data_IF_393165545450
#
_entry.id   IF_393165545450
#
_cell.length_a   1.000
_cell.length_b   1.000
_cell.length_c   1.000
_cell.angle_alpha   90.00
_cell.angle_beta   90.00
_cell.angle_gamma   90.00
#
_symmetry.space_group_name_H-M   'P 1'
#
loop_
_entity.id
_entity.type
_entity.pdbx_description
1 polymer ?
#
# COMPACT_ATOMS: atom_id res chain seq x y z
N UNK A 1 -37.99 -2.25 22.14
CA UNK A 1 -37.54 -3.29 21.57
C UNK A 1 -38.39 -3.68 21.01
N UNK A 2 -37.99 -3.75 19.51
CA UNK A 2 -38.89 -4.55 18.01
C UNK A 2 -39.05 -5.75 18.47
N UNK A 3 -40.08 -6.69 18.53
CA UNK A 3 -40.45 -7.70 18.63
C UNK A 3 -40.02 -8.20 16.92
N UNK A 4 -38.39 -9.01 17.22
CA UNK A 4 -37.81 -9.34 15.62
C UNK A 4 -38.77 -10.52 15.51
N UNK A 5 -39.63 -10.45 14.44
CA UNK A 5 -40.70 -11.44 13.91
C UNK A 5 -39.89 -12.88 13.83
N UNK A 6 -40.61 -14.09 14.65
CA UNK A 6 -40.13 -15.50 14.98
C UNK A 6 -39.36 -15.86 13.48
N UNK A 7 -38.42 -16.20 12.75
CA UNK A 7 -38.20 -16.75 11.41
C UNK A 7 -39.21 -17.86 11.24
N UNK A 8 -39.87 -17.61 10.19
CA UNK A 8 -40.82 -18.91 9.92
C UNK A 8 -39.51 -19.84 9.00
N UNK A 9 -39.45 -20.93 9.41
CA UNK A 9 -38.48 -22.07 9.22
C UNK A 9 -38.98 -22.94 8.22
N UNK A 10 -39.82 -22.63 7.88
CA UNK A 10 -41.16 -23.29 6.97
C UNK A 10 -41.58 -22.61 5.39
N UNK A 11 -41.30 -21.55 5.20
CA UNK A 11 -40.96 -20.60 4.28
C UNK A 11 -40.35 -20.78 3.03
N UNK A 12 -40.77 -21.38 1.95
CA UNK A 12 -40.79 -21.32 0.83
C UNK A 12 -39.22 -20.68 0.08
N UNK A 13 -39.41 -19.80 0.56
CA UNK A 13 -38.82 -18.42 0.39
C UNK A 13 -38.23 -17.63 1.21
N UNK A 14 -36.55 -17.12 1.16
CA UNK A 14 -35.81 -16.26 2.14
C UNK A 14 -36.79 -14.92 1.99
N UNK A 15 -37.44 -14.61 3.34
CA UNK A 15 -38.02 -12.68 3.25
C UNK A 15 -36.85 -12.01 3.01
N UNK A 16 -37.12 -11.20 2.38
CA UNK A 16 -35.94 -10.01 2.19
C UNK A 16 -34.87 -9.97 0.85
N UNK A 17 -33.99 -9.21 0.69
CA UNK A 17 -32.93 -8.91 -0.60
C UNK A 17 -32.15 -10.10 -0.63
N UNK A 18 -32.18 -11.57 0.36
CA UNK A 18 -31.18 -12.33 0.27
C UNK A 18 -31.41 -13.38 -1.06
N UNK A 19 -30.38 -14.09 -2.07
CA UNK A 19 -30.73 -14.23 -3.43
C UNK A 19 -31.35 -13.89 -4.32
N UNK A 20 -32.17 -12.57 -3.93
CA UNK A 20 -32.47 -11.65 -5.24
C UNK A 20 -31.43 -11.00 -5.58
N UNK A 21 -31.99 -10.43 -7.12
CA UNK A 21 -31.01 -9.48 -7.55
C UNK A 21 -31.14 -7.90 -7.27
N UNK A 22 -30.98 -7.62 -6.46
CA UNK A 22 -30.76 -6.19 -5.69
C UNK A 22 -29.66 -5.17 -6.48
N UNK A 23 -30.22 -4.13 -6.79
CA UNK A 23 -29.21 -2.93 -7.23
C UNK A 23 -28.07 -2.27 -6.32
N UNK A 24 -27.18 -2.12 -6.45
CA UNK A 24 -25.94 -1.96 -5.49
C UNK A 24 -26.80 -0.13 -4.90
N UNK A 25 -27.19 -0.54 -3.35
CA UNK A 25 -27.43 0.67 -3.06
C UNK A 25 -27.12 2.67 -3.13
N UNK A 26 -26.00 2.93 -3.79
CA UNK A 26 -25.71 3.53 -4.22
C UNK A 26 -25.60 3.92 -5.19
N UNK A 27 -25.82 2.81 -6.57
CA UNK A 27 -25.53 2.80 -8.11
C UNK A 27 -26.65 4.09 -8.93
N UNK A 28 -27.47 4.75 -8.01
CA UNK A 28 -28.76 5.78 -9.00
C UNK A 28 -27.85 7.05 -8.57
N UNK A 29 -26.85 7.18 -7.30
CA UNK A 29 -26.20 8.23 -7.34
C UNK A 29 -24.83 8.61 -7.61
N UNK A 30 -24.34 7.12 -8.21
CA UNK A 30 -22.87 6.93 -8.94
C UNK A 30 -23.24 7.45 -10.16
N UNK A 31 -24.54 7.11 -11.09
CA UNK A 31 -24.66 7.45 -12.43
C UNK A 31 -25.27 9.06 -12.61
N UNK A 32 -25.48 9.89 -11.37
CA UNK A 32 -26.44 11.45 -11.23
C UNK A 32 -25.15 11.62 -10.89
N UNK A 33 -24.00 11.99 -10.58
CA UNK A 33 -22.72 12.36 -9.28
C UNK A 33 -22.91 12.53 -8.31
N UNK A 34 -24.19 12.21 -7.49
CA UNK A 34 -24.59 12.37 -6.18
C UNK A 34 -23.60 11.80 -5.10
N UNK A 35 -22.71 10.91 -5.57
CA UNK A 35 -22.47 10.11 -4.28
C UNK A 35 -20.93 10.93 -4.17
N UNK A 36 -21.15 11.29 -3.09
CA UNK A 36 -19.62 12.22 -2.24
C UNK A 36 -18.41 11.47 -2.47
N UNK A 37 -17.45 11.67 -3.09
CA UNK A 37 -16.38 11.27 -2.92
C UNK A 37 -15.36 12.19 -2.28
N UNK A 38 -14.26 11.47 -1.28
CA UNK A 38 -13.29 12.78 -0.69
C UNK A 38 -13.20 13.89 -1.00
N UNK A 39 -12.84 13.97 -2.40
CA UNK A 39 -12.28 15.15 -3.12
C UNK A 39 -13.68 16.10 -3.27
N UNK A 40 -14.83 15.54 -3.28
CA UNK A 40 -16.30 16.04 -3.13
C UNK A 40 -16.63 16.88 -1.97
N UNK A 41 -15.84 16.72 -0.93
CA UNK A 41 -16.30 16.95 0.44
C UNK A 41 -15.94 18.54 0.05
N UNK A 42 -17.02 19.55 0.62
CA UNK A 42 -16.88 20.67 0.81
C UNK A 42 -16.07 20.91 1.56
N UNK A 43 -14.97 22.19 0.99
CA UNK A 43 -13.36 22.04 1.94
C UNK A 43 -13.59 23.10 3.01
N UNK A 44 -13.02 22.61 4.05
CA UNK A 44 -13.33 24.24 5.24
C UNK A 44 -12.74 25.22 4.88
N UNK A 45 -13.24 26.24 5.06
CA UNK A 45 -12.47 28.13 5.10
C UNK A 45 -11.30 27.70 5.11
N UNK A 46 -10.21 27.94 4.04
CA UNK A 46 -9.34 27.83 4.63
C UNK A 46 -8.18 26.62 4.30
N UNK A 47 -8.53 25.64 3.74
CA UNK A 47 -8.41 24.13 3.51
C UNK A 47 -6.82 24.43 3.20
N UNK A 48 -5.69 24.11 2.94
CA UNK A 48 -4.34 24.14 2.22
C UNK A 48 -4.37 23.00 1.48
N UNK A 49 -3.26 22.14 0.77
CA UNK A 49 -3.15 21.63 0.07
C UNK A 49 -1.63 21.04 0.23
N UNK A 50 -1.34 19.85 0.07
CA UNK A 50 -0.50 18.82 0.01
C UNK A 50 0.33 17.94 -0.80
N UNK A 51 1.02 18.41 -1.20
CA UNK A 51 2.09 17.62 -2.28
C UNK A 51 3.14 17.11 -1.97
N UNK A 52 3.40 15.65 -2.40
CA UNK A 52 4.64 14.60 -2.07
C UNK A 52 6.10 15.61 -2.77
N UNK A 53 7.38 15.12 -2.47
CA UNK A 53 7.90 15.47 -3.23
C UNK A 53 8.48 14.27 -2.74
N UNK A 54 9.13 13.26 -4.55
CA UNK A 54 9.49 12.36 -4.72
C UNK A 54 10.94 12.15 -4.89
N UNK A 55 11.70 11.21 -4.12
CA UNK A 55 12.91 10.85 -4.78
C UNK A 55 13.11 10.32 -6.64
N UNK A 56 13.97 10.97 -7.02
CA UNK A 56 14.73 10.72 -8.63
C UNK A 56 15.61 9.88 -8.75
N UNK A 57 16.09 9.14 -7.54
CA UNK A 57 17.03 8.13 -7.30
C UNK A 57 16.27 6.68 -6.50
N UNK A 58 16.71 5.55 -7.00
CA UNK A 58 16.53 4.14 -6.76
C UNK A 58 16.96 3.42 -5.63
N UNK A 59 18.51 4.11 -5.42
CA UNK A 59 19.20 3.91 -4.08
C UNK A 59 20.16 4.79 -3.65
N UNK A 60 20.31 6.08 -2.44
CA UNK A 60 20.75 6.79 -2.39
C UNK A 60 21.07 7.55 -0.84
N UNK A 61 21.96 8.24 -0.67
CA UNK A 61 22.05 8.95 0.69
C UNK A 61 21.36 10.68 0.25
N UNK A 62 20.65 11.24 0.89
CA UNK A 62 20.31 12.36 1.26
C UNK A 62 21.01 12.94 1.82
N UNK A 63 21.78 14.16 0.78
CA UNK A 63 23.08 15.06 1.70
C UNK A 63 22.41 16.37 2.19
N UNK A 64 21.36 16.96 1.50
CA UNK A 64 20.61 17.91 2.14
C UNK A 64 19.39 18.04 1.08
N UNK A 65 18.60 18.65 1.34
CA UNK A 65 16.95 19.09 0.91
C UNK A 65 17.24 20.98 0.97
N UNK A 66 17.44 21.70 -0.21
CA UNK A 66 17.18 22.91 -0.20
C UNK A 66 15.80 23.55 -0.98
N UNK A 67 14.93 23.85 0.50
CA UNK A 67 13.53 24.57 0.05
C UNK A 67 12.99 26.15 0.11
N UNK A 68 14.31 26.74 0.04
CA UNK A 68 14.33 28.44 0.34
C UNK A 68 13.72 28.97 -1.43
N UNK A 69 13.44 28.23 -2.34
CA UNK A 69 13.04 28.83 -3.32
C UNK A 69 11.29 28.59 -3.49
N UNK A 70 11.25 27.30 -3.03
CA UNK A 70 9.69 26.62 -2.53
C UNK A 70 9.33 27.70 -1.43
N UNK A 71 9.66 28.25 -0.57
CA UNK A 71 8.88 28.98 0.54
C UNK A 71 8.44 30.52 -0.02
N UNK A 72 9.67 31.58 -0.78
CA UNK A 72 9.03 32.30 -1.62
C UNK A 72 8.13 32.06 -2.50
N UNK A 73 7.37 31.27 -3.27
CA UNK A 73 6.56 30.91 -4.01
C UNK A 73 5.63 31.43 -3.22
N UNK A 74 4.56 32.72 -3.68
CA UNK A 74 3.58 32.99 -3.13
C UNK A 74 2.55 31.81 -2.94
N UNK A 75 2.04 32.00 -1.59
CA UNK A 75 0.50 31.24 -1.32
C UNK A 75 1.49 29.78 -1.18
N UNK A 76 2.85 29.41 -0.68
CA UNK A 76 3.45 28.17 0.20
C UNK A 76 3.47 28.37 1.64
N UNK A 77 2.85 27.93 2.42
CA UNK A 77 2.61 27.96 3.86
C UNK A 77 3.52 27.08 4.61
N UNK A 78 4.43 26.00 4.02
CA UNK A 78 5.35 25.26 4.66
C UNK A 78 6.15 24.48 3.59
N UNK A 79 7.26 23.62 4.26
CA UNK A 79 7.59 22.09 3.56
C UNK A 79 7.82 22.07 5.19
N UNK A 80 7.85 20.42 4.75
CA UNK A 80 7.70 19.20 5.58
C UNK A 80 8.37 17.94 5.28
N UNK A 81 9.44 17.85 6.04
CA UNK A 81 10.50 16.79 6.24
C UNK A 81 10.22 16.00 7.21
N UNK A 82 11.35 14.96 7.43
CA UNK A 82 10.82 13.81 8.29
C UNK A 82 11.25 14.32 9.90
N UNK A 83 12.06 15.56 9.68
CA UNK A 83 12.31 16.82 11.06
C UNK A 83 11.02 16.85 11.40
N UNK A 84 9.84 17.09 10.75
CA UNK A 84 8.79 17.77 11.34
C UNK A 84 7.99 16.94 11.37
N UNK A 85 7.77 15.96 11.40
CA UNK A 85 6.90 14.50 12.05
C UNK A 85 7.21 14.36 13.69
N UNK A 86 5.85 15.20 14.52
CA UNK A 86 5.80 14.94 15.96
C UNK A 86 5.90 13.68 16.61
N UNK A 87 5.81 12.83 16.41
CA UNK A 87 5.48 11.26 16.57
C UNK A 87 7.07 10.74 16.10
N UNK A 88 6.32 9.29 15.46
CA UNK A 88 7.12 8.29 14.86
C UNK A 88 7.08 8.49 13.19
N UNK A 89 8.22 9.13 13.08
CA UNK A 89 8.37 9.08 10.91
C UNK A 89 8.51 7.31 10.48
N UNK A 90 7.28 6.60 10.91
CA UNK A 90 7.46 5.19 10.09
C UNK A 90 5.59 5.16 10.33
N UNK A 91 5.43 4.38 9.21
CA UNK A 91 3.83 4.17 8.85
C UNK A 91 3.71 2.15 8.24
N UNK A 92 4.86 1.58 8.77
CA UNK A 92 5.09 -0.03 8.40
C UNK A 92 3.65 -1.01 9.36
N UNK A 93 2.73 -1.32 8.46
CA UNK A 93 1.90 -2.20 9.04
C UNK A 93 1.54 -3.21 9.95
N UNK A 94 2.93 -3.39 9.76
CA UNK A 94 3.33 -4.81 10.74
C UNK A 94 4.62 -4.68 11.67
N UNK A 95 4.95 -3.58 11.78
CA UNK A 95 5.30 -2.85 13.17
C UNK A 95 7.12 -2.95 12.91
N UNK A 96 7.10 -3.60 11.39
CA UNK A 96 8.83 -3.80 11.76
C UNK A 96 9.52 -2.29 11.38
N UNK A 97 9.19 -0.77 11.15
CA UNK A 97 9.61 -0.02 11.34
C UNK A 97 10.32 0.16 10.33
N UNK A 98 10.33 -0.26 9.02
CA UNK A 98 10.90 -0.37 7.56
C UNK A 98 10.16 0.78 7.03
N UNK A 99 9.12 1.87 6.89
CA UNK A 99 8.82 2.30 5.90
C UNK A 99 8.45 3.50 6.56
N UNK A 100 9.13 4.80 5.80
CA UNK A 100 9.29 6.10 6.62
C UNK A 100 8.47 6.96 6.11
N UNK A 101 7.41 7.98 6.44
CA UNK A 101 6.67 8.71 5.65
C UNK A 101 7.66 9.45 5.14
N UNK A 102 8.37 9.77 5.56
CA UNK A 102 9.84 10.68 4.57
C UNK A 102 10.92 10.14 4.65
N UNK A 103 11.69 10.13 3.75
CA UNK A 103 12.78 9.40 4.00
C UNK A 103 14.05 10.68 4.85
N UNK A 104 14.57 9.68 5.47
CA UNK A 104 15.50 10.85 5.90
C UNK A 104 16.71 11.29 5.43
N UNK A 105 17.58 9.69 5.58
CA UNK A 105 19.11 9.71 5.53
C UNK A 105 19.32 8.83 3.75
N UNK A 106 18.05 7.73 3.88
CA UNK A 106 18.56 7.17 3.06
C UNK A 106 17.06 7.30 1.84
N UNK A 107 17.20 7.21 0.45
CA UNK A 107 16.07 6.89 -0.51
C UNK A 107 16.35 5.22 -0.77
N UNK A 108 15.44 4.39 -1.15
CA UNK A 108 15.29 2.94 -0.99
C UNK A 108 14.68 2.74 -2.26
N UNK A 109 13.74 3.20 -3.01
CA UNK A 109 13.33 3.59 -4.24
C UNK A 109 12.92 5.14 -5.08
N UNK A 110 13.00 4.49 -6.03
CA UNK A 110 12.38 5.75 -6.86
C UNK A 110 11.41 6.10 -7.27
N UNK A 111 10.85 7.45 -6.80
CA UNK A 111 9.50 7.37 -6.01
C UNK A 111 9.39 7.53 -4.36
N UNK A 112 10.39 7.65 -3.73
CA UNK A 112 10.10 7.45 -2.38
C UNK A 112 9.66 8.68 -1.74
N UNK A 113 8.96 9.46 -0.66
CA UNK A 113 8.65 10.47 -0.84
C UNK A 113 9.78 10.79 0.61
N UNK A 114 10.27 12.58 0.41
CA UNK A 114 11.31 12.84 0.51
C UNK A 114 10.63 14.26 1.68
N UNK A 115 9.92 14.86 0.94
CA UNK A 115 9.17 15.75 1.68
C UNK A 115 7.61 16.19 1.43
N UNK A 116 7.39 16.74 1.58
CA UNK A 116 6.01 17.47 1.34
C UNK A 116 5.86 19.17 1.79
N UNK A 117 4.96 19.97 0.46
CA UNK A 117 5.21 21.04 0.32
C UNK A 117 3.48 21.28 0.41
N UNK A 118 3.64 22.52 1.63
CA UNK A 118 1.82 22.66 1.83
C UNK A 118 1.49 24.10 1.38
N UNK A 119 0.72 24.08 0.37
CA UNK A 119 0.13 25.53 0.12
C UNK A 119 -1.29 25.95 0.15
N UNK A 120 -1.61 27.10 -0.02
CA UNK A 120 -3.31 27.90 -0.69
C UNK A 120 -3.79 27.12 -1.62
N UNK A 121 -2.87 26.30 -2.92
CA UNK A 121 -3.92 25.42 -3.88
C UNK A 121 -3.07 24.56 -3.68
N UNK A 122 -3.38 22.78 -4.63
CA UNK A 122 -2.72 21.96 -4.53
C UNK A 122 -1.75 22.17 -6.23
N UNK A 123 -2.06 22.93 -7.18
CA UNK A 123 -1.47 24.03 -8.19
C UNK A 123 -0.49 24.25 -7.49
N UNK A 124 0.05 25.30 -6.34
CA UNK A 124 0.77 26.14 -5.58
C UNK A 124 1.96 24.75 -4.91
N UNK A 125 1.35 24.23 -4.76
CA UNK A 125 1.58 23.22 -3.56
C UNK A 125 2.96 21.97 -5.01
N UNK A 126 2.41 21.44 -5.79
CA UNK A 126 3.10 20.73 -6.87
C UNK A 126 3.94 21.46 -7.68
N UNK A 127 3.69 22.56 -7.99
CA UNK A 127 4.75 23.54 -8.58
C UNK A 127 5.67 23.90 -7.86
N UNK A 128 5.55 24.26 -6.55
CA UNK A 128 6.59 24.57 -5.59
C UNK A 128 7.73 23.24 -5.21
N UNK A 129 6.95 22.40 -5.09
CA UNK A 129 7.30 20.72 -4.91
C UNK A 129 8.57 20.94 -6.18
N UNK A 130 8.47 21.22 -7.34
CA UNK A 130 9.56 21.13 -8.23
C UNK A 130 10.59 22.21 -8.12
N UNK A 131 10.43 23.19 -7.09
CA UNK A 131 11.61 24.01 -6.95
C UNK A 131 12.53 23.50 -5.48
N UNK A 132 12.10 22.58 -4.99
CA UNK A 132 12.75 22.25 -3.69
C UNK A 132 13.79 21.31 -4.91
N UNK A 133 15.27 20.95 -4.12
CA UNK A 133 16.26 20.66 -4.62
C UNK A 133 16.92 19.38 -3.55
N UNK A 134 16.54 18.60 -4.02
CA UNK A 134 17.71 17.10 -2.91
C UNK A 134 18.79 16.85 -3.10
N UNK A 135 19.74 17.42 -2.82
CA UNK A 135 20.99 16.95 -3.08
C UNK A 135 21.21 15.43 -2.61
N UNK A 136 21.51 14.55 -3.60
CA UNK A 136 21.63 13.10 -3.20
C UNK A 136 23.10 12.51 -3.59
N UNK A 137 23.43 11.38 -2.67
CA UNK A 137 24.71 10.97 -3.27
C UNK A 137 24.25 9.20 -3.86
N UNK A 138 24.38 8.93 -5.02
CA UNK A 138 23.64 7.52 -5.80
C UNK A 138 24.63 6.38 -5.11
N UNK A 139 23.71 5.12 -4.52
CA UNK A 139 24.73 4.08 -3.90
C UNK A 139 23.76 3.14 -5.30
N UNK A 140 24.34 1.83 -4.96
CA UNK A 140 24.07 0.54 -5.94
C UNK A 140 23.13 0.31 -5.26
N UNK A 141 22.20 0.43 -6.32
CA UNK A 141 20.65 -0.44 -6.27
C UNK A 141 20.67 -1.73 -6.47
N UNK A 142 19.64 -2.29 -5.84
CA UNK A 142 18.64 -4.08 -6.09
C UNK A 142 17.74 -3.56 -7.01
N UNK A 143 17.11 -3.95 -8.24
CA UNK A 143 16.16 -3.86 -8.86
C UNK A 143 15.54 -5.21 -9.06
N UNK A 144 16.46 -6.22 -9.90
CA UNK A 144 15.52 -7.23 -10.20
C UNK A 144 15.98 -8.43 -9.65
N UNK A 145 15.79 -9.62 -9.40
CA UNK A 145 16.40 -10.72 -9.01
C UNK A 145 18.23 -11.15 -9.42
N UNK A 146 18.41 -10.47 -10.51
CA UNK A 146 19.57 -10.91 -10.96
C UNK A 146 20.59 -10.11 -10.46
N UNK A 147 20.01 -8.75 -9.42
CA UNK A 147 21.14 -7.89 -9.10
C UNK A 147 21.13 -8.16 -7.42
N UNK A 148 19.92 -9.70 -7.16
CA UNK A 148 20.53 -9.89 -5.91
C UNK A 148 21.52 -11.17 -5.88
N UNK A 149 22.14 -10.59 -5.36
CA UNK A 149 23.89 -11.84 -5.34
C UNK A 149 22.98 -13.35 -4.40
N UNK A 150 24.29 -14.15 -4.56
CA UNK A 150 23.91 -15.63 -3.48
C UNK A 150 23.30 -15.76 -2.51
N UNK A 151 23.07 -14.13 -1.32
CA UNK A 151 22.80 -14.35 -0.30
C UNK A 151 21.83 -12.69 -0.23
N UNK A 152 20.80 -12.15 -0.96
CA UNK A 152 19.80 -11.20 -0.79
C UNK A 152 19.38 -11.19 0.66
N UNK A 153 19.41 -9.49 0.97
CA UNK A 153 18.36 -8.84 2.24
C UNK A 153 16.97 -9.10 1.94
N UNK A 154 16.57 -10.31 2.43
CA UNK A 154 14.91 -10.57 2.13
C UNK A 154 14.17 -9.65 3.52
N UNK A 155 13.19 -9.15 3.03
CA UNK A 155 12.57 -7.78 3.52
C UNK A 155 11.85 -8.73 4.77
N UNK A 156 10.71 -10.26 4.55
CA UNK A 156 10.27 -10.99 5.23
C UNK A 156 11.14 -12.35 5.48
N UNK A 157 10.87 -13.25 6.12
CA UNK A 157 11.49 -14.22 6.59
C UNK A 157 10.69 -15.32 5.41
N UNK A 158 11.70 -16.28 5.08
CA UNK A 158 10.78 -17.34 3.65
C UNK A 158 9.88 -18.32 4.48
N UNK A 159 9.20 -18.87 3.81
CA UNK A 159 7.89 -19.74 4.20
C UNK A 159 8.60 -21.06 3.61
N UNK A 160 8.56 -22.29 3.78
CA UNK A 160 8.35 -23.74 3.10
C UNK A 160 7.18 -24.35 3.47
N UNK A 161 6.73 -25.07 2.38
CA UNK A 161 5.47 -26.06 3.05
C UNK A 161 6.27 -27.39 2.00
N UNK A 162 5.60 -28.15 2.67
CA UNK A 162 6.59 -29.53 2.44
C UNK A 162 5.25 -30.48 2.90
N UNK A 163 5.43 -31.45 1.85
CA UNK A 163 4.50 -33.04 1.61
C UNK A 163 5.34 -34.08 0.82
N UNK A 164 5.52 -35.17 1.49
CA UNK A 164 6.26 -36.28 0.95
C UNK A 164 7.45 -36.43 0.71
N UNK A 165 8.02 -37.36 0.08
CA UNK A 165 9.65 -37.18 -0.47
C UNK A 165 9.58 -36.64 -1.60
N UNK A 166 9.84 -35.11 -1.76
CA UNK A 166 10.15 -34.59 -3.35
C UNK A 166 11.28 -35.33 -3.89
N UNK A 167 12.54 -35.37 -3.10
CA UNK A 167 13.81 -35.73 -4.09
C UNK A 167 13.64 -36.99 -4.28
N UNK A 168 13.24 -38.16 -3.62
CA UNK A 168 12.56 -39.40 -3.81
C UNK A 168 11.91 -39.47 -4.96
N UNK A 169 10.66 -38.98 -5.21
CA UNK A 169 9.87 -38.82 -6.17
C UNK A 169 10.43 -38.28 -7.59
N UNK A 170 11.17 -36.90 -8.01
CA UNK A 170 12.46 -36.33 -8.83
C UNK A 170 12.97 -37.30 -9.15
N UNK A 171 13.79 -37.95 -8.16
CA UNK A 171 14.75 -38.97 -8.59
C UNK A 171 14.20 -40.48 -9.47
N UNK A 172 13.18 -40.70 -8.97
CA UNK A 172 12.56 -42.14 -9.31
C UNK A 172 11.28 -41.78 -10.50
N UNK A 173 10.95 -40.21 -10.65
CA UNK A 173 9.70 -39.70 -11.78
C UNK A 173 10.39 -40.41 -13.87
N UNK A 174 9.49 -41.36 -14.24
CA UNK A 174 10.10 -41.19 -15.53
C UNK A 174 10.54 -40.46 -16.61
N UNK A 175 9.95 -39.51 -16.39
CA UNK A 175 10.22 -37.51 -16.84
C UNK A 175 10.08 -36.91 -15.52
N UNK A 176 10.94 -36.00 -16.22
CA UNK A 176 11.41 -35.12 -15.31
C UNK A 176 11.56 -33.51 -16.41
N UNK A 177 10.97 -32.27 -16.06
CA UNK A 177 10.92 -30.97 -16.70
C UNK A 177 11.72 -29.56 -15.76
N UNK A 178 12.58 -29.11 -15.61
CA UNK A 178 12.95 -27.68 -14.77
C UNK A 178 12.79 -26.74 -15.86
N UNK A 179 12.53 -25.91 -15.45
CA UNK A 179 12.30 -24.33 -16.00
C UNK A 179 11.75 -23.49 -14.78
N UNK A 180 11.77 -22.10 -15.67
CA UNK A 180 11.34 -20.89 -14.58
C UNK A 180 10.28 -19.94 -15.22
N UNK A 181 9.54 -19.57 -14.41
CA UNK A 181 8.29 -18.27 -14.80
C UNK A 181 8.11 -17.29 -14.27
N UNK A 182 8.60 -16.09 -15.20
CA UNK A 182 8.46 -14.70 -14.90
C UNK A 182 7.28 -14.59 -14.88
N UNK A 183 6.53 -13.44 -13.70
CA UNK A 183 5.05 -12.74 -13.67
C UNK A 183 4.95 -12.14 -13.09
N UNK A 184 4.72 -11.20 -14.41
CA UNK A 184 5.09 -9.41 -13.82
C UNK A 184 3.81 -9.23 -12.99
N UNK A 185 4.11 -7.63 -12.37
CA UNK A 185 3.27 -6.93 -11.43
C UNK A 185 2.32 -6.08 -12.35
N UNK A 186 1.16 -5.48 -11.52
CA UNK A 186 0.35 -5.31 -11.84
C UNK A 186 0.30 -4.10 -10.66
N UNK A 187 -0.45 -3.12 -11.15
CA UNK A 187 -1.09 -1.64 -10.72
C UNK A 187 -2.62 -1.54 -10.51
N UNK A 188 -2.89 -1.30 -9.47
CA UNK A 188 -4.33 -1.70 -8.96
C UNK A 188 -5.07 -0.80 -9.81
N UNK A 189 -5.10 0.47 -10.20
CA UNK A 189 -5.47 1.08 -11.17
C UNK A 189 -6.80 1.55 -10.61
N UNK A 190 -7.09 1.81 -9.41
CA UNK A 190 -8.12 2.18 -8.97
C UNK A 190 -8.91 3.91 -9.54
N UNK A 191 -9.96 3.90 -9.71
CA UNK A 191 -10.36 5.50 -10.67
C UNK A 191 -10.11 6.61 -9.56
N UNK A 192 -10.70 6.58 -7.95
CA UNK A 192 -10.39 7.66 -7.82
C UNK A 192 -8.95 7.08 -7.02
N UNK A 193 -7.38 7.83 -7.17
CA UNK A 193 -6.49 8.01 -6.27
C UNK A 193 -6.42 7.88 -4.83
N UNK A 194 -5.21 7.96 -4.79
CA UNK A 194 -5.18 8.23 -2.81
C UNK A 194 -5.39 9.72 -2.67
N UNK A 195 -6.35 9.61 -1.40
CA UNK A 195 -6.89 11.06 -1.09
C UNK A 195 -6.99 11.08 0.94
N UNK A 196 -6.42 11.87 0.56
CA UNK A 196 -6.78 12.04 2.10
C UNK A 196 -7.52 13.30 2.72
N UNK A 197 -8.48 13.90 3.88
CA UNK A 197 -8.18 15.71 4.14
C UNK A 197 -8.30 15.16 5.32
N UNK A 198 -7.28 16.07 6.11
CA UNK A 198 -7.29 16.36 7.95
C UNK A 198 -7.67 17.30 8.14
N UNK A 199 -8.43 17.45 9.27
CA UNK A 199 -9.15 18.76 9.84
C UNK A 199 -8.74 18.32 11.17
N UNK A 200 -8.19 19.58 11.64
CA UNK A 200 -7.65 19.24 13.38
C UNK A 200 -8.72 19.90 14.38
N UNK A 201 -9.07 19.32 15.42
CA UNK A 201 -9.80 19.80 16.55
C UNK A 201 -9.47 20.17 17.43
N UNK A 202 -10.03 20.64 18.79
CA UNK A 202 -9.76 21.06 20.16
C UNK A 202 -8.68 19.52 20.91
N UNK A 203 -7.80 20.45 21.49
CA UNK A 203 -7.22 19.47 22.63
C UNK A 203 -5.77 18.55 21.68
N UNK A 204 -5.60 18.25 20.60
CA UNK A 204 -4.72 17.51 20.26
C UNK A 204 -5.84 17.15 18.74
N UNK A 205 -7.01 16.77 19.03
CA UNK A 205 -8.20 15.81 17.73
C UNK A 205 -7.56 16.21 16.79
N UNK A 206 -7.90 14.84 15.74
CA UNK A 206 -7.59 14.70 14.30
C UNK A 206 -8.75 14.03 14.19
N UNK A 207 -9.66 14.96 12.75
CA UNK A 207 -10.58 13.97 12.08
C UNK A 207 -9.71 14.16 10.73
N UNK A 208 -9.68 12.45 9.89
CA UNK A 208 -9.47 12.06 8.65
C UNK A 208 -10.37 11.39 8.09
N UNK A 209 -10.82 12.47 6.71
CA UNK A 209 -11.05 11.43 5.59
C UNK A 209 -10.72 10.59 5.12
N UNK A 210 -10.16 9.54 4.73
CA UNK A 210 -9.58 8.40 4.07
C UNK A 210 -9.89 8.02 2.86
N UNK A 211 -9.68 8.03 1.84
CA UNK A 211 -9.65 6.76 1.20
C UNK A 211 -8.67 5.50 1.30
N UNK A 212 -9.47 4.87 2.16
CA UNK A 212 -8.85 3.58 2.81
C UNK A 212 -9.98 2.50 2.88
N UNK A 213 -9.12 0.94 2.75
CA UNK A 213 -9.63 -0.05 3.10
C UNK A 213 -9.80 -0.50 4.62
N UNK A 214 -8.98 0.16 5.42
CA UNK A 214 -8.29 -0.23 6.71
C UNK A 214 -8.07 0.69 8.13
N UNK A 215 -9.65 1.73 8.10
CA UNK A 215 -9.83 2.91 9.11
C UNK A 215 -8.93 3.06 9.97
N UNK A 216 -9.03 1.66 10.98
CA UNK A 216 -8.26 1.49 11.78
C UNK A 216 -6.68 1.57 11.83
N UNK A 217 -5.95 0.82 11.02
CA UNK A 217 -4.78 0.99 10.63
C UNK A 217 -3.94 2.34 10.46
N UNK A 218 -5.49 3.06 9.58
CA UNK A 218 -4.85 4.24 9.34
C UNK A 218 -5.08 5.50 10.87
N UNK A 219 -5.72 5.20 11.65
CA UNK A 219 -5.89 5.62 12.98
C UNK A 219 -4.06 5.60 13.65
N UNK A 220 -3.94 4.41 13.86
CA UNK A 220 -2.89 3.81 14.42
C UNK A 220 -1.84 4.73 14.02
N UNK A 221 -1.52 4.55 12.45
CA UNK A 221 -0.20 5.40 12.14
C UNK A 221 -0.45 6.72 12.16
N UNK A 222 -1.75 7.32 11.65
CA UNK A 222 -1.72 8.90 12.36
C UNK A 222 -1.16 9.49 13.50
N UNK A 223 -1.86 8.62 14.82
CA UNK A 223 -1.91 8.85 15.94
C UNK A 223 0.16 8.70 16.32
N UNK A 224 0.34 7.91 15.92
CA UNK A 224 1.99 7.91 15.94
C UNK A 224 3.02 9.02 15.25
N UNK A 225 2.57 9.14 14.19
CA UNK A 225 3.29 10.52 13.48
C UNK A 225 2.62 11.43 14.24
N UNK A 226 1.69 11.82 14.98
CA UNK A 226 1.44 12.74 15.57
C UNK A 226 1.86 12.76 16.67
N UNK A 227 2.42 11.24 17.42
CA UNK A 227 2.71 11.59 18.95
C UNK A 227 1.00 11.69 19.70
N UNK A 228 0.27 11.10 19.51
CA UNK A 228 -0.83 11.35 20.09
C UNK A 228 -2.10 9.92 20.29
N UNK A 229 -2.58 9.92 21.47
CA UNK A 229 -3.09 8.27 21.22
C UNK A 229 -4.28 8.14 20.98
N UNK A 230 -4.59 7.09 19.92
CA UNK A 230 -5.53 6.68 19.43
C UNK A 230 -6.90 7.65 19.15
N UNK A 231 -7.15 7.63 20.68
CA UNK A 231 -8.34 8.06 20.60
C UNK A 231 -8.61 9.71 20.20
N UNK A 232 -7.81 10.03 20.06
CA UNK A 232 -7.74 11.78 20.12
C UNK A 232 -7.73 11.77 18.06
N UNK A 233 -8.02 10.31 17.16
CA UNK A 233 -7.81 10.96 15.97
C UNK A 233 -8.98 9.81 15.63
N UNK A 234 -9.97 10.30 14.13
CA UNK A 234 -10.88 9.62 13.82
C UNK A 234 -11.04 9.33 12.74
N UNK A 235 -10.96 8.41 11.95
CA UNK A 235 -10.81 8.07 10.52
C UNK A 235 -11.97 7.92 10.16
N UNK A 236 -12.88 8.79 9.52
CA UNK A 236 -14.37 8.50 8.34
C UNK A 236 -14.15 8.19 7.16
N UNK A 237 -14.35 7.35 6.61
CA UNK A 237 -14.97 6.57 5.24
C UNK A 237 -16.14 6.07 4.75
N UNK A 238 -16.74 7.28 3.97
CA UNK A 238 -18.04 6.56 3.46
C UNK A 238 -17.61 5.98 2.45
N UNK A 239 -16.86 5.80 1.75
CA UNK A 239 -16.77 4.75 -0.04
C UNK A 239 -15.28 5.31 -0.66
N UNK A 240 -15.39 4.22 -1.67
CA UNK A 240 -14.14 4.69 -2.00
C UNK A 240 -14.17 4.72 -3.74
N UNK A 241 -13.74 5.16 -4.92
CA UNK A 241 -13.36 5.00 -6.27
C UNK A 241 -12.89 3.59 -6.58
N UNK A 242 -13.05 2.87 -5.91
CA UNK A 242 -11.99 1.33 -5.84
C UNK A 242 -10.74 1.55 -5.35
N UNK A 243 -10.12 0.16 -4.61
CA UNK A 243 -9.15 -0.20 -3.65
C UNK A 243 -7.91 -1.24 -4.03
N UNK A 244 -8.88 -2.40 -4.35
CA UNK A 244 -8.12 -3.76 -4.78
C UNK A 244 -7.03 -3.74 -4.27
N UNK A 245 -6.90 -3.63 -2.52
CA UNK A 245 -5.94 -4.08 -1.96
C UNK A 245 -5.05 -3.14 -1.78
N UNK A 246 -4.55 -2.31 -2.57
CA UNK A 246 -3.50 -0.60 -2.77
C UNK A 246 -4.08 -0.30 -1.72
N UNK A 247 -5.57 -0.01 -1.51
CA UNK A 247 -5.62 1.02 -0.36
C UNK A 247 -5.72 0.26 1.19
N UNK A 248 -5.54 -0.85 1.00
CA UNK A 248 -5.37 -1.55 2.51
C UNK A 248 -4.56 -0.76 3.54
N UNK A 249 -2.99 -0.69 3.25
CA UNK A 249 -2.07 -0.08 3.68
C UNK A 249 -0.96 1.21 3.28
N UNK A 250 -1.56 1.37 1.93
CA UNK A 250 -0.66 2.72 1.75
C UNK A 250 -1.55 4.00 1.98
N UNK A 251 -2.88 3.65 2.23
CA UNK A 251 -3.53 5.13 2.09
C UNK A 251 -2.34 5.98 3.71
N UNK A 252 -2.08 5.41 4.24
CA UNK A 252 -1.37 5.65 5.75
C UNK A 252 -0.33 6.82 5.24
N UNK A 253 0.42 6.47 4.04
CA UNK A 253 1.18 7.63 3.43
C UNK A 253 0.43 9.06 3.66
N UNK A 254 -0.72 8.96 3.23
CA UNK A 254 -1.27 10.25 2.72
C UNK A 254 -2.37 10.55 3.79
N UNK A 255 -3.05 10.08 4.41
CA UNK A 255 -3.51 10.45 5.59
C UNK A 255 -2.22 11.22 6.73
N UNK A 256 -1.20 10.37 7.18
CA UNK A 256 -0.33 10.83 7.86
C UNK A 256 0.09 12.43 7.60
N UNK A 257 0.79 12.41 6.18
CA UNK A 257 1.01 13.51 5.73
C UNK A 257 0.11 14.76 5.60
N UNK A 258 -1.11 14.54 5.13
CA UNK A 258 -2.15 15.36 6.03
C UNK A 258 -2.13 15.68 7.16
N UNK A 259 -2.15 14.86 8.00
CA UNK A 259 -2.90 15.21 9.73
C UNK A 259 -1.46 15.93 9.86
N UNK A 260 0.17 15.57 9.74
CA UNK A 260 1.08 16.22 10.18
C UNK A 260 1.19 17.92 9.54
N UNK A 261 0.68 18.14 8.54
CA UNK A 261 0.54 19.28 8.18
C UNK A 261 -0.50 20.22 8.65
N UNK A 262 -1.94 19.36 8.88
CA UNK A 262 -2.97 20.37 9.20
C UNK A 262 -2.78 20.27 11.08
N UNK A 263 -1.74 19.74 11.69
CA UNK A 263 -0.65 20.00 13.02
C UNK A 263 -0.15 20.94 13.23
N UNK A 264 0.74 20.99 12.33
CA UNK A 264 1.98 22.18 11.74
C UNK A 264 1.10 23.33 11.55
N UNK A 265 0.43 23.21 10.73
CA UNK A 265 -0.37 24.47 10.30
C UNK A 265 -1.72 25.30 10.86
N UNK A 266 -2.32 24.39 11.87
CA UNK A 266 -3.72 24.42 12.77
C UNK A 266 -4.57 24.77 11.81
N UNK A 267 -4.33 24.23 9.94
CA UNK A 267 -5.42 24.17 9.11
C UNK A 267 -6.04 23.30 8.78
N UNK A 268 -7.23 23.01 7.91
CA UNK A 268 -7.78 21.69 7.77
C UNK A 268 -6.72 21.78 5.78
N UNK A 269 -5.79 20.52 5.65
CA UNK A 269 -5.16 19.91 4.80
C UNK A 269 -5.61 18.66 4.01
N UNK A 270 -5.61 18.78 2.38
CA UNK A 270 -6.26 18.19 1.25
C UNK A 270 -5.03 17.39 0.88
N UNK A 271 -4.69 16.24 0.52
CA UNK A 271 -3.73 15.57 -0.30
C UNK A 271 -4.37 14.97 -1.15
N UNK A 272 -3.73 15.17 -2.32
CA UNK A 272 -4.62 14.16 -3.89
C UNK A 272 -3.33 14.28 -4.43
N UNK A 273 -2.72 13.10 -4.54
CA UNK A 273 -1.28 12.91 -5.64
C UNK A 273 -2.36 12.80 -7.11
N UNK A 274 -1.17 13.33 -8.45
CA UNK A 274 -1.55 13.09 -9.57
C UNK A 274 -1.48 11.47 -9.44
N UNK A 275 -1.85 10.96 -11.26
CA UNK A 275 -1.88 9.63 -11.36
C UNK A 275 -0.49 8.89 -10.79
N UNK A 276 0.23 9.37 -11.70
CA UNK A 276 1.81 9.49 -11.92
C UNK A 276 2.11 9.37 -10.41
N UNK A 277 1.94 10.09 -9.96
CA UNK A 277 2.86 10.10 -8.43
C UNK A 277 2.14 9.37 -7.68
N UNK A 278 0.93 8.81 -7.93
CA UNK A 278 0.16 7.95 -7.01
C UNK A 278 1.10 6.61 -7.46
N UNK A 279 0.66 6.02 -8.77
CA UNK A 279 1.29 5.10 -9.52
C UNK A 279 2.94 4.95 -8.84
N UNK A 280 3.92 6.14 -8.74
CA UNK A 280 4.71 5.82 -8.31
C UNK A 280 5.43 5.86 -7.55
N UNK A 281 4.58 6.12 -5.90
CA UNK A 281 4.54 6.68 -4.85
C UNK A 281 3.89 5.00 -3.78
N UNK A 282 3.49 4.57 -4.71
CA UNK A 282 3.12 3.25 -3.93
C UNK A 282 3.10 2.00 -4.38
N UNK A 283 2.95 0.87 -3.62
CA UNK A 283 3.27 -0.34 -3.76
C UNK A 283 2.23 -1.02 -4.86
N UNK A 284 2.29 -2.51 -5.79
CA UNK A 284 1.75 -2.78 -6.47
C UNK A 284 1.63 -4.47 -6.26
N UNK A 285 0.67 -5.46 -6.77
CA UNK A 285 0.92 -6.46 -6.51
C UNK A 285 2.61 -7.29 -6.67
N UNK A 286 3.14 -8.07 -6.30
CA UNK A 286 4.15 -8.27 -6.52
C UNK A 286 4.76 -9.29 -8.02
N UNK A 287 5.65 -8.97 -8.63
CA UNK A 287 6.10 -9.60 -9.82
C UNK A 287 7.00 -10.62 -8.97
N UNK A 288 6.86 -12.06 -9.56
CA UNK A 288 6.91 -13.64 -9.18
C UNK A 288 8.34 -13.95 -10.10
N UNK A 289 9.52 -14.52 -9.78
CA UNK A 289 9.83 -15.25 -10.72
C UNK A 289 9.89 -16.56 -10.14
N UNK A 290 9.25 -17.61 -10.35
CA UNK A 290 8.81 -18.95 -10.07
C UNK A 290 10.05 -20.13 -10.71
N UNK A 291 10.54 -20.60 -10.07
CA UNK A 291 11.49 -21.70 -10.28
C UNK A 291 10.81 -23.28 -9.73
N UNK A 292 10.97 -24.03 -11.56
CA UNK A 292 10.12 -25.09 -10.83
C UNK A 292 11.09 -26.71 -11.26
N UNK A 293 10.86 -27.40 -10.59
CA UNK A 293 11.50 -29.38 -10.86
C UNK A 293 10.26 -30.06 -11.03
N UNK A 294 9.86 -30.52 -11.66
CA UNK A 294 8.53 -31.54 -11.90
C UNK A 294 8.65 -33.04 -12.52
N UNK A 295 8.15 -33.82 -11.42
CA UNK A 295 8.61 -35.20 -12.19
C UNK A 295 6.99 -35.54 -11.98
N UNK A 296 7.06 -36.48 -13.44
CA UNK A 296 5.90 -37.23 -14.02
C UNK A 296 5.74 -38.35 -14.60
N UNK A 297 4.38 -39.40 -14.60
CA UNK A 297 4.80 -40.38 -15.22
C UNK A 297 4.56 -40.34 -17.19
N UNK A 298 4.69 -41.43 -17.39
CA UNK A 298 4.00 -41.34 -19.57
C UNK A 298 2.24 -40.88 -19.37
N UNK A 299 1.86 -40.96 -18.34
CA UNK A 299 0.27 -40.56 -18.67
C UNK A 299 0.04 -39.34 -18.04
N UNK A 300 1.16 -38.58 -17.55
CA UNK A 300 1.34 -37.29 -17.11
C UNK A 300 0.86 -36.61 -15.90
N UNK A 301 0.70 -37.38 -15.01
CA UNK A 301 0.45 -37.62 -13.46
C UNK A 301 1.69 -36.94 -12.85
N UNK A 302 1.19 -36.06 -11.98
CA UNK A 302 2.97 -35.56 -11.63
C UNK A 302 2.85 -36.32 -10.18
N UNK A 303 4.40 -36.48 -10.01
CA UNK A 303 4.67 -37.75 -8.98
C UNK A 303 5.43 -36.57 -7.85
N UNK A 304 6.08 -35.57 -8.22
CA UNK A 304 6.75 -34.71 -7.34
C UNK A 304 6.84 -33.47 -7.83
N UNK A 305 6.90 -32.51 -7.00
CA UNK A 305 7.03 -30.97 -7.53
C UNK A 305 7.86 -30.29 -6.43
N UNK A 306 9.30 -29.56 -6.70
CA UNK A 306 9.60 -28.72 -6.19
C UNK A 306 9.95 -26.99 -6.28
N UNK A 307 9.11 -25.88 -5.90
CA UNK A 307 8.79 -25.13 -6.39
C UNK A 307 9.74 -23.76 -5.32
N UNK A 308 10.65 -22.66 -6.16
CA UNK A 308 11.01 -21.84 -5.36
C UNK A 308 10.10 -20.48 -6.39
N UNK A 309 9.45 -19.58 -5.03
CA UNK A 309 8.83 -18.31 -5.39
C UNK A 309 9.53 -17.43 -4.54
N UNK A 310 10.21 -16.84 -5.78
CA UNK A 310 11.09 -15.63 -5.82
C UNK A 310 9.75 -14.49 -5.85
N UNK A 311 9.65 -13.26 -4.21
CA UNK A 311 8.97 -12.48 -4.81
C UNK A 311 9.76 -10.90 -4.93
N UNK A 312 9.30 -10.18 -5.49
CA UNK A 312 9.94 -8.71 -5.84
C UNK A 312 9.41 -8.06 -4.91
N UNK A 313 9.48 -8.02 -3.65
CA UNK A 313 8.56 -7.54 -2.15
C UNK A 313 9.42 -5.51 -2.11
N UNK A 314 9.88 -5.12 -2.94
CA UNK A 314 10.26 -3.25 -3.06
C UNK A 314 11.36 -3.93 -1.59
N UNK A 315 11.02 -2.36 -1.21
CA UNK A 315 11.82 -1.81 -0.19
C UNK A 315 11.57 -1.96 1.28
N UNK A 316 10.50 -2.49 1.61
CA UNK A 316 9.18 -2.25 2.57
C UNK A 316 9.07 -4.27 3.21
N UNK A 317 9.10 -4.29 4.29
CA UNK A 317 7.88 -5.82 4.10
C UNK A 317 6.46 -5.77 3.82
N UNK A 318 5.79 -4.49 3.95
CA UNK A 318 4.73 -3.91 3.74
C UNK A 318 3.96 -5.34 4.12
N UNK A 319 2.42 -6.23 3.30
CA UNK A 319 2.08 -7.00 3.71
C UNK A 319 2.64 -8.45 2.74
N UNK A 320 3.83 -8.11 2.16
CA UNK A 320 4.44 -9.17 1.28
C UNK A 320 4.78 -11.03 1.58
N UNK A 321 4.75 -10.67 3.47
CA UNK A 321 4.98 -12.18 4.49
C UNK A 321 3.63 -12.99 4.04
N UNK A 322 2.44 -12.32 4.13
CA UNK A 322 1.15 -12.60 3.80
C UNK A 322 1.12 -13.23 2.60
N UNK A 323 1.31 -12.19 1.79
CA UNK A 323 1.04 -12.73 0.17
C UNK A 323 1.96 -13.78 0.00
N UNK A 324 2.77 -14.05 0.09
CA UNK A 324 4.30 -15.05 -0.23
C UNK A 324 3.28 -16.50 0.66
N UNK A 325 2.86 -16.08 1.58
CA UNK A 325 2.57 -17.14 2.48
C UNK A 325 1.26 -17.90 1.34
N UNK A 326 0.26 -17.44 1.12
CA UNK A 326 -0.79 -17.22 -0.14
C UNK A 326 -0.07 -17.90 -1.34
N UNK A 327 0.62 -17.32 -1.65
CA UNK A 327 1.13 -17.57 -3.01
C UNK A 327 1.24 -19.59 -3.14
N UNK A 328 2.26 -19.55 -1.77
CA UNK A 328 2.33 -21.27 -1.43
C UNK A 328 0.97 -22.03 -1.40
N UNK A 329 0.03 -21.64 -0.38
CA UNK A 329 -0.72 -22.21 -0.22
C UNK A 329 -1.90 -22.32 -1.06
N UNK A 330 -1.46 -21.82 -2.06
CA UNK A 330 -2.65 -21.95 -4.04
C UNK A 330 -1.69 -22.45 -4.77
N UNK A 331 -0.29 -22.78 -4.49
CA UNK A 331 0.44 -23.10 -5.54
C UNK A 331 0.03 -24.82 -6.30
N UNK A 332 -0.47 -25.61 -5.60
CA UNK A 332 -1.55 -26.35 -6.05
C UNK A 332 -2.41 -26.58 -6.85
N UNK A 333 -3.52 -25.21 -6.43
CA UNK A 333 -4.43 -25.08 -7.46
C UNK A 333 -6.17 -26.02 -6.97
N UNK A 334 -5.73 -26.93 -7.86
CA UNK A 334 -7.14 -28.24 -7.96
C UNK A 334 -6.00 -29.34 -8.49
N UNK A 335 -4.94 -29.43 -8.23
CA UNK A 335 -4.36 -30.76 -8.50
C UNK A 335 -3.60 -30.97 -7.01
N UNK A 336 -3.48 -32.56 -6.93
CA UNK A 336 -3.17 -33.40 -5.83
C UNK A 336 -1.61 -33.45 -6.34
N UNK A 337 -0.37 -33.41 -5.42
CA UNK A 337 0.49 -33.52 -5.42
C UNK A 337 1.27 -34.90 -4.29
N UNK A 338 1.51 -35.90 -4.33
CA UNK A 338 1.86 -37.02 -3.57
C UNK A 338 3.18 -36.63 -2.76
N UNK A 339 4.33 -35.68 -3.65
CA UNK A 339 5.02 -34.95 -2.89
C UNK A 339 5.36 -33.46 -3.54
N UNK A 340 5.78 -32.84 -2.71
CA UNK A 340 5.53 -31.27 -3.08
C UNK A 340 7.05 -30.48 -1.85
N UNK A 341 7.61 -30.03 -2.49
CA UNK A 341 8.18 -29.02 -1.98
C UNK A 341 8.23 -28.00 -2.37
N UNK A 342 7.35 -26.36 -1.85
CA UNK A 342 7.54 -25.06 -2.24
C UNK A 342 8.08 -24.28 -1.03
N UNK A 343 8.84 -22.84 -1.62
CA UNK A 343 10.02 -22.45 -0.63
C UNK A 343 9.25 -21.12 -1.27
N UNK A 344 9.22 -19.86 0.02
CA UNK A 344 9.04 -18.67 -1.03
C UNK A 344 10.47 -17.75 -0.61
N UNK A 345 11.23 -16.84 -1.57
CA UNK A 345 12.36 -16.14 -1.46
C UNK A 345 11.79 -14.72 -2.00
#
# INVERSE_FOLDING_TARGET
>A
MGKHEQPDLTASAIKGGVTSRQRHDSAHKHVTGEAVYIDDIVEPKGCLHAYLGLSTLAHGRVRGIDTALALKTPGVVAVLTGADVPGVNDISPTGRNDEPIFADRVVQFHGQPVFAVVAQTRDIARRACRQVKVHYEELPAIIDYADAGEAPKLVCDPLTLQRGDVEQALATAPRRLSGEMRIGGQDHFYLEGHIALAIPGEDGDMLVHSSTQHPSEVQHMVAHALGVPNHAVTVDVRRMGGGFGGKETQSNLFAAVAAIAARHTGRAVKIRPDRDDDMTATGKRHDFLVGYDVGFDDDGNILGVDFTYAARCGFSADLSGPVTDRALFHCDNAYYWPAVKAVSA
#
